data_IF_822712707140
#
_entry.id   IF_822712707140
#
_cell.length_a   1.000
_cell.length_b   1.000
_cell.length_c   1.000
_cell.angle_alpha   90.00
_cell.angle_beta   90.00
_cell.angle_gamma   90.00
#
_symmetry.space_group_name_H-M   'P 1'
#
loop_
_entity.id
_entity.type
_entity.pdbx_description
1 polymer ?
#
# COMPACT_ATOMS: atom_id res chain seq x y z
N UNK A 1 1.97 -14.46 -47.44
CA UNK A 1 3.00 -14.87 -46.37
C UNK A 1 2.22 -13.88 -44.98
N UNK A 2 1.82 -14.73 -44.19
CA UNK A 2 1.57 -14.54 -42.96
C UNK A 2 2.45 -14.10 -41.78
N UNK A 3 2.58 -13.03 -41.42
CA UNK A 3 3.50 -12.32 -40.49
C UNK A 3 2.78 -13.19 -39.10
N UNK A 4 2.04 -14.22 -38.33
CA UNK A 4 1.56 -14.71 -36.85
C UNK A 4 2.81 -13.80 -36.43
N UNK A 5 2.63 -12.51 -35.64
CA UNK A 5 3.47 -11.51 -34.55
C UNK A 5 2.62 -12.80 -33.22
N UNK A 6 2.99 -13.85 -32.88
CA UNK A 6 2.31 -14.29 -31.64
C UNK A 6 3.23 -13.80 -30.78
N UNK A 7 2.79 -12.72 -30.14
CA UNK A 7 3.33 -11.60 -28.94
C UNK A 7 3.42 -12.91 -27.65
N UNK A 8 4.18 -13.28 -27.47
CA UNK A 8 4.94 -14.08 -26.16
C UNK A 8 3.92 -13.85 -25.18
N UNK A 9 3.24 -13.69 -24.40
CA UNK A 9 2.56 -13.48 -23.13
C UNK A 9 3.75 -14.24 -22.11
N UNK A 10 4.42 -12.79 -21.92
CA UNK A 10 5.32 -12.73 -21.27
C UNK A 10 5.02 -13.51 -20.08
N UNK A 11 6.11 -14.35 -19.31
CA UNK A 11 5.13 -15.18 -18.07
C UNK A 11 5.28 -14.31 -16.61
N UNK A 12 4.60 -14.15 -15.95
CA UNK A 12 4.86 -13.45 -15.12
C UNK A 12 5.24 -14.26 -13.68
N UNK A 13 6.26 -13.56 -12.90
CA UNK A 13 6.79 -14.10 -11.93
C UNK A 13 6.40 -13.20 -10.42
N UNK A 14 6.26 -13.97 -9.48
CA UNK A 14 5.96 -13.71 -7.88
C UNK A 14 7.71 -12.92 -7.54
N UNK A 15 7.81 -11.70 -7.44
CA UNK A 15 9.00 -11.05 -6.97
C UNK A 15 8.91 -11.03 -5.84
N UNK A 16 8.05 -10.45 -5.12
CA UNK A 16 7.88 -10.25 -3.83
C UNK A 16 6.50 -10.29 -3.02
N UNK A 17 6.10 -10.64 -1.76
CA UNK A 17 5.34 -11.08 -1.08
C UNK A 17 5.22 -10.51 0.35
N UNK A 18 4.41 -9.65 0.76
CA UNK A 18 4.08 -8.82 2.20
C UNK A 18 2.89 -9.31 2.94
N UNK A 19 3.03 -9.63 4.50
CA UNK A 19 1.79 -10.32 4.84
C UNK A 19 1.02 -8.43 5.74
N UNK A 20 0.12 -8.52 5.20
CA UNK A 20 -0.47 -7.98 5.88
C UNK A 20 -1.42 -8.93 7.10
N UNK A 21 -0.90 -8.35 8.36
CA UNK A 21 -1.86 -9.24 9.75
C UNK A 21 -3.28 -8.75 10.00
N UNK A 22 -4.13 -8.77 9.40
CA UNK A 22 -5.67 -8.31 10.31
C UNK A 22 -5.83 -9.63 10.33
N UNK A 23 -6.95 -9.11 11.54
CA UNK A 23 -7.62 -10.28 12.47
C UNK A 23 -8.77 -10.87 12.32
N UNK A 24 -9.58 -9.91 10.79
CA UNK A 24 -10.54 -10.55 10.44
C UNK A 24 -10.62 -10.72 8.83
N UNK A 25 -11.98 -11.10 8.29
CA UNK A 25 -12.02 -11.16 6.64
C UNK A 25 -11.60 -10.31 5.80
N UNK A 26 -10.50 -10.15 5.47
CA UNK A 26 -10.42 -9.39 4.10
C UNK A 26 -11.26 -9.85 2.97
N UNK A 27 -12.13 -9.01 2.36
CA UNK A 27 -13.23 -8.98 1.13
C UNK A 27 -12.13 -8.58 -0.06
N UNK A 28 -11.51 -7.21 0.46
CA UNK A 28 -10.24 -6.34 -0.66
C UNK A 28 -9.51 -5.40 0.48
N UNK A 29 -8.68 -5.31 0.07
CA UNK A 29 -7.49 -4.41 0.13
C UNK A 29 -7.34 -2.92 -0.16
N UNK A 30 -7.58 -2.58 -0.08
CA UNK A 30 -6.86 -0.94 -0.49
C UNK A 30 -5.34 -0.27 -0.08
N UNK A 31 -4.62 0.11 -1.31
CA UNK A 31 -3.55 0.09 -0.91
C UNK A 31 -3.28 1.01 -2.60
N UNK A 32 -2.14 2.00 -1.99
CA UNK A 32 -1.53 3.20 -2.89
C UNK A 32 -0.34 2.98 -3.19
N UNK A 33 0.46 3.46 -4.36
CA UNK A 33 1.86 3.41 -4.62
C UNK A 33 2.54 4.21 -5.03
N UNK A 34 3.43 5.02 -4.19
CA UNK A 34 3.82 6.49 -5.08
C UNK A 34 5.72 5.64 -5.14
N UNK A 35 5.37 5.86 -6.99
CA UNK A 35 6.26 5.41 -8.17
C UNK A 35 7.46 6.23 -7.70
N UNK A 36 8.05 7.81 -7.18
CA UNK A 36 8.98 8.55 -7.13
C UNK A 36 9.53 7.95 -6.12
N UNK A 37 9.10 7.52 -5.14
CA UNK A 37 9.56 7.27 -3.62
C UNK A 37 9.49 6.10 -3.85
N UNK A 38 8.64 5.19 -4.11
CA UNK A 38 8.85 3.64 -4.60
C UNK A 38 8.44 3.46 -3.18
N UNK A 39 7.21 4.03 -2.32
CA UNK A 39 6.27 3.73 -0.99
C UNK A 39 4.89 2.77 -1.78
N UNK A 40 4.77 2.01 -0.58
CA UNK A 40 3.29 1.23 -0.78
C UNK A 40 2.69 1.95 0.58
N UNK A 41 1.40 2.11 0.32
CA UNK A 41 0.49 2.41 1.59
C UNK A 41 -0.47 1.00 1.53
N UNK A 42 -0.91 0.99 2.77
CA UNK A 42 -2.00 0.07 2.95
C UNK A 42 -2.66 0.07 4.19
N UNK A 43 -4.07 0.77 3.92
CA UNK A 43 -5.13 0.86 5.04
C UNK A 43 -5.71 -0.24 5.50
N UNK A 44 -5.74 -0.43 7.14
CA UNK A 44 -6.07 -1.51 7.98
C UNK A 44 -7.79 -1.46 8.23
N UNK A 45 -7.99 -2.49 8.70
CA UNK A 45 -9.88 -2.53 9.76
C UNK A 45 -9.67 -1.43 10.70
N UNK A 46 -8.72 -1.71 11.61
CA UNK A 46 -8.52 -1.33 12.89
C UNK A 46 -7.82 0.42 12.57
N UNK A 47 -7.88 1.05 11.08
CA UNK A 47 -7.44 2.45 11.28
C UNK A 47 -6.13 3.11 11.14
N UNK A 48 -5.27 1.53 11.26
CA UNK A 48 -4.04 1.61 11.14
C UNK A 48 -3.72 2.25 9.56
N UNK A 49 -2.15 2.33 8.94
CA UNK A 49 -1.97 2.20 7.82
C UNK A 49 -0.16 2.26 7.94
N UNK A 50 -0.21 0.87 7.15
CA UNK A 50 1.29 0.10 6.89
C UNK A 50 1.98 1.13 5.47
N UNK A 51 2.91 1.56 6.03
CA UNK A 51 3.75 1.99 4.90
C UNK A 51 5.25 1.70 4.51
N UNK A 52 5.21 0.44 3.64
CA UNK A 52 6.49 0.28 2.93
C UNK A 52 7.97 0.82 2.17
N UNK A 53 8.79 0.70 2.27
CA UNK A 53 9.54 1.15 1.41
C UNK A 53 10.04 -0.27 0.65
N UNK A 54 9.43 0.24 -0.80
CA UNK A 54 9.64 -0.82 -1.63
C UNK A 54 11.26 -1.03 -2.35
N UNK A 55 11.96 0.26 -1.85
CA UNK A 55 13.45 0.14 -2.24
C UNK A 55 14.81 -0.85 -1.84
N UNK A 56 14.04 -1.16 -0.13
CA UNK A 56 14.98 -1.63 0.51
C UNK A 56 14.54 -3.02 1.37
N UNK A 57 13.37 -3.09 0.74
CA UNK A 57 12.82 -4.29 1.56
C UNK A 57 12.65 -5.55 -0.25
N UNK A 58 13.34 -5.61 -1.29
CA UNK A 58 13.30 -6.93 -1.87
C UNK A 58 14.16 -8.13 -1.64
N UNK A 59 14.92 -7.92 -0.27
CA UNK A 59 15.34 -9.17 0.28
C UNK A 59 14.54 -9.99 1.68
N UNK A 60 14.01 -8.58 2.15
CA UNK A 60 13.22 -8.87 3.45
C UNK A 60 11.85 -8.25 3.54
N UNK A 61 10.49 -8.85 2.66
CA UNK A 61 9.22 -8.16 3.16
C UNK A 61 8.69 -8.17 4.30
N UNK A 62 8.79 -8.44 5.02
CA UNK A 62 7.99 -9.14 6.04
C UNK A 62 8.58 -8.39 7.46
N UNK A 63 9.44 -7.59 7.58
CA UNK A 63 10.17 -6.74 9.04
C UNK A 63 10.14 -5.72 9.11
N UNK A 64 9.88 -4.49 8.19
CA UNK A 64 9.93 -3.09 8.73
C UNK A 64 9.09 -2.16 8.03
N UNK A 65 7.92 -2.31 8.65
CA UNK A 65 7.26 -0.75 7.68
C UNK A 65 6.89 0.03 9.39
N UNK A 66 6.36 1.38 8.15
CA UNK A 66 5.78 2.34 9.56
C UNK A 66 4.51 2.38 9.37
N UNK A 67 4.31 2.03 11.00
CA UNK A 67 2.64 2.47 11.99
C UNK A 67 2.37 3.95 11.32
N UNK A 68 1.48 4.17 10.94
CA UNK A 68 0.86 5.04 11.10
C UNK A 68 -0.60 4.85 11.69
N UNK A 69 -1.20 5.63 12.73
CA UNK A 69 -1.90 5.95 13.39
C UNK A 69 -2.86 7.25 14.04
N UNK A 70 -4.10 6.98 13.75
CA UNK A 70 -4.89 8.20 14.62
C UNK A 70 -4.97 7.86 16.21
N UNK A 71 -4.98 8.52 17.08
CA UNK A 71 -4.61 8.05 18.84
C UNK A 71 -6.81 7.94 18.70
N UNK A 72 -7.10 9.20 17.97
CA UNK A 72 -8.52 8.81 18.48
C UNK A 72 -9.36 8.48 17.27
N UNK A 73 -9.19 7.68 15.75
CA UNK A 73 -10.08 6.77 15.19
C UNK A 73 -9.41 5.20 15.62
N UNK A 74 -10.10 4.64 15.38
CA UNK A 74 -9.95 3.36 14.97
C UNK A 74 -10.59 2.78 13.94
N UNK A 75 -11.75 3.36 13.24
CA UNK A 75 -12.31 2.83 11.95
C UNK A 75 -11.47 2.72 11.00
N UNK A 76 -12.05 1.86 10.25
CA UNK A 76 -11.30 1.35 8.92
C UNK A 76 -10.90 2.23 8.21
N UNK A 77 -9.43 2.05 7.79
CA UNK A 77 -9.15 3.21 6.60
C UNK A 77 -10.13 2.28 5.10
N UNK A 78 -10.74 3.66 4.58
CA UNK A 78 -11.17 2.80 3.13
C UNK A 78 -10.82 3.59 2.00
N UNK A 79 -9.92 4.39 2.02
CA UNK A 79 -8.85 4.70 0.95
C UNK A 79 -6.99 5.29 1.58
N UNK A 80 -6.62 5.28 0.80
CA UNK A 80 -5.20 6.43 1.15
C UNK A 80 -4.60 6.44 -0.23
N UNK A 81 -3.92 7.89 -0.09
CA UNK A 81 -3.14 7.94 -1.43
C UNK A 81 -2.08 8.91 -1.31
N UNK A 82 -1.20 8.93 -1.50
CA UNK A 82 0.20 9.50 -2.15
C UNK A 82 -0.45 10.63 -2.64
N UNK A 83 0.65 12.15 -2.36
CA UNK A 83 1.70 12.83 -3.65
C UNK A 83 2.34 12.17 -4.38
N UNK A 84 2.45 13.07 -5.42
CA UNK A 84 3.85 12.86 -6.36
C UNK A 84 5.03 11.89 -5.95
N UNK A 85 5.50 13.16 -5.03
CA UNK A 85 6.84 12.80 -4.10
C UNK A 85 6.94 11.86 -3.21
N UNK A 86 5.49 11.47 -2.69
CA UNK A 86 5.48 10.59 -1.63
C UNK A 86 5.88 11.21 -0.16
N UNK A 87 6.14 12.75 0.04
CA UNK A 87 5.80 13.78 1.32
C UNK A 87 4.83 13.42 1.59
N UNK A 88 4.02 13.48 1.67
CA UNK A 88 2.32 13.34 1.47
C UNK A 88 1.73 12.18 1.25
N UNK A 89 1.16 11.45 2.69
CA UNK A 89 0.00 10.93 2.12
C UNK A 89 -1.13 11.10 3.60
N UNK A 90 -2.49 11.07 2.41
CA UNK A 90 -3.73 11.30 3.00
C UNK A 90 -4.66 9.62 3.16
N UNK A 91 -5.50 9.60 3.93
CA UNK A 91 -6.47 8.48 3.88
C UNK A 91 -7.72 8.95 4.62
N UNK A 92 -8.78 8.27 4.41
CA UNK A 92 -10.06 8.11 4.77
C UNK A 92 -10.39 7.35 5.32
N UNK A 93 -11.32 7.05 6.47
CA UNK A 93 -11.63 6.48 7.38
C UNK A 93 -13.17 6.41 7.61
N UNK A 94 -14.06 5.06 7.99
CA UNK A 94 -15.05 5.28 7.58
C UNK A 94 -16.09 5.78 8.71
N UNK A 95 -15.10 6.75 9.66
CA UNK A 95 -15.75 7.40 10.70
C UNK A 95 -15.71 8.98 10.06
N UNK A 96 -15.93 8.97 8.79
CA UNK A 96 -16.09 10.58 8.31
C UNK A 96 -14.81 11.06 8.69
N UNK A 97 -13.97 10.67 8.94
CA UNK A 97 -12.71 11.63 9.07
C UNK A 97 -11.38 11.53 8.31
N UNK A 98 -10.72 12.41 7.77
CA UNK A 98 -10.13 12.59 6.83
C UNK A 98 -8.14 12.66 7.85
N UNK A 99 -7.21 11.86 7.02
CA UNK A 99 -5.65 12.02 8.00
C UNK A 99 -4.85 12.55 6.83
N UNK A 100 -3.98 13.58 6.98
CA UNK A 100 -3.14 13.73 6.44
C UNK A 100 -1.95 13.66 7.16
N UNK A 101 -0.75 12.93 6.86
CA UNK A 101 0.79 13.02 7.09
C UNK A 101 1.74 13.79 6.32
N UNK A 102 2.41 14.27 6.84
CA UNK A 102 4.11 14.62 5.95
C UNK A 102 5.29 13.97 6.38
N UNK A 103 5.61 13.61 5.61
CA UNK A 103 7.06 12.33 6.22
C UNK A 103 8.10 13.98 6.42
N UNK A 104 8.87 13.08 7.31
CA UNK A 104 9.77 14.23 8.20
C UNK A 104 11.21 13.91 7.02
#
# INVERSE_FOLDING_TARGET
>A
PILGSTTKASSFKLLLKWVVNEKEYIWFLKFDICRASQLLAIGTLDGQIQVWDLRHHMHNPSVDFVKLKNPNSKAKISRVSFNYDGSILVACSDDSRIFIWKRK
#
